data_IF_288313863480
#
_entry.id   IF_288313863480
#
_cell.length_a   1.000
_cell.length_b   1.000
_cell.length_c   1.000
_cell.angle_alpha   90.00
_cell.angle_beta   90.00
_cell.angle_gamma   90.00
#
_symmetry.space_group_name_H-M   'P 1'
#
loop_
_entity.id
_entity.type
_entity.pdbx_description
1 polymer ?
#
# COMPACT_ATOMS: atom_id res chain seq x y z
N UNK A 1 -34.05 5.14 12.91
CA UNK A 1 -32.85 5.20 13.04
C UNK A 1 -31.65 3.86 12.82
N UNK A 2 -30.56 3.91 12.19
CA UNK A 2 -29.47 3.01 11.37
C UNK A 2 -29.01 2.08 12.58
N UNK A 3 -29.19 1.00 12.45
CA UNK A 3 -28.90 0.20 13.19
C UNK A 3 -27.47 -0.15 12.53
N UNK A 4 -26.26 0.45 13.31
CA UNK A 4 -24.81 -0.45 13.12
C UNK A 4 -24.81 -1.62 12.82
N UNK A 5 -24.99 -2.06 11.22
CA UNK A 5 -24.64 -3.78 11.87
C UNK A 5 -23.55 -4.13 12.09
N UNK A 6 -23.40 -4.76 13.17
CA UNK A 6 -22.17 -5.63 13.84
C UNK A 6 -21.30 -6.16 12.67
N UNK A 7 -20.64 -5.63 12.71
CA UNK A 7 -18.81 -5.90 11.53
C UNK A 7 -18.98 -7.24 12.13
N UNK A 8 -19.49 -8.35 11.21
CA UNK A 8 -19.45 -9.69 11.68
C UNK A 8 -17.84 -9.77 10.44
N UNK A 9 -16.73 -10.00 11.68
CA UNK A 9 -15.29 -10.14 11.15
C UNK A 9 -15.37 -12.27 10.89
N UNK A 10 -15.54 -12.10 10.16
CA UNK A 10 -15.83 -13.70 9.74
C UNK A 10 -14.13 -14.41 9.96
N UNK A 11 -12.98 -13.94 10.06
CA UNK A 11 -11.98 -14.43 9.85
C UNK A 11 -11.06 -13.64 11.22
N UNK A 12 -10.11 -14.75 11.74
CA UNK A 12 -9.38 -14.03 13.18
C UNK A 12 -8.48 -13.24 12.50
N UNK A 13 -8.47 -12.25 13.64
CA UNK A 13 -7.26 -11.31 14.04
C UNK A 13 -6.19 -11.62 13.06
N UNK A 14 -5.39 -12.80 13.75
CA UNK A 14 -3.93 -13.23 13.44
C UNK A 14 -3.98 -13.98 11.74
N UNK A 15 -5.36 -14.58 11.49
CA UNK A 15 -5.33 -14.71 9.56
C UNK A 15 -5.16 -13.27 8.71
N UNK A 16 -5.87 -12.23 9.47
CA UNK A 16 -5.77 -10.72 9.03
C UNK A 16 -4.74 -10.21 8.83
N UNK A 17 -3.48 -10.07 9.91
CA UNK A 17 -2.63 -9.67 9.99
C UNK A 17 -1.63 -10.27 9.45
N UNK A 18 -1.77 -11.82 9.05
CA UNK A 18 -0.92 -12.81 8.13
C UNK A 18 -0.57 -12.27 6.69
N UNK A 19 -2.06 -12.00 6.31
CA UNK A 19 -2.58 -11.18 5.01
C UNK A 19 -2.16 -10.12 4.90
N UNK A 20 -2.03 -9.01 5.72
CA UNK A 20 -1.49 -7.77 5.60
C UNK A 20 -0.18 -7.78 5.99
N UNK A 21 0.16 -8.86 6.64
CA UNK A 21 2.14 -8.58 6.32
C UNK A 21 2.73 -9.40 5.33
N UNK A 22 2.02 -10.08 4.41
CA UNK A 22 1.81 -10.44 3.72
C UNK A 22 1.73 -9.18 2.08
N UNK A 23 1.21 -8.72 2.12
CA UNK A 23 0.60 -7.06 1.21
C UNK A 23 1.78 -6.42 1.58
N UNK A 24 2.75 -6.22 3.12
CA UNK A 24 3.49 -5.31 2.96
C UNK A 24 5.07 -6.20 2.37
N UNK A 25 5.24 -7.19 2.45
CA UNK A 25 6.66 -7.93 2.14
C UNK A 25 6.31 -7.80 0.68
N UNK A 26 4.89 -7.62 -0.48
CA UNK A 26 5.04 -8.10 -1.58
C UNK A 26 5.37 -6.40 -1.91
N UNK A 27 4.54 -5.38 -1.39
CA UNK A 27 4.69 -3.68 -1.48
C UNK A 27 6.04 -3.45 -1.58
N UNK A 28 6.76 -4.15 -0.55
CA UNK A 28 8.55 -4.00 -0.32
C UNK A 28 9.43 -4.57 -1.67
N UNK A 29 8.88 -5.79 -2.04
CA UNK A 29 9.60 -6.19 -2.46
C UNK A 29 9.46 -5.36 -4.21
N UNK A 30 8.06 -5.02 -4.42
CA UNK A 30 7.88 -4.75 -5.56
C UNK A 30 8.75 -2.87 -5.59
N UNK A 31 8.51 -2.06 -4.65
CA UNK A 31 9.19 -0.74 -4.32
C UNK A 31 10.95 -1.38 -4.58
N UNK A 32 11.31 -2.10 -4.28
CA UNK A 32 12.56 -2.63 -4.11
C UNK A 32 13.24 -2.61 -5.84
N UNK A 33 12.00 -3.44 -6.47
CA UNK A 33 12.28 -4.18 -7.61
C UNK A 33 12.45 -2.84 -8.48
N UNK A 34 11.16 -2.25 -8.40
CA UNK A 34 11.48 -0.81 -9.32
C UNK A 34 12.01 0.07 -9.22
N UNK A 35 12.65 0.46 -7.96
CA UNK A 35 13.51 1.24 -8.06
C UNK A 35 15.28 0.66 -8.25
N UNK A 36 15.32 -0.50 -8.19
CA UNK A 36 16.34 -1.25 -9.15
C UNK A 36 16.30 -1.22 -10.60
N UNK A 37 15.68 -0.99 -11.04
CA UNK A 37 14.51 -1.23 -12.53
C UNK A 37 14.85 0.20 -12.98
N UNK A 38 14.74 1.19 -12.65
CA UNK A 38 14.76 2.63 -12.34
C UNK A 38 16.03 2.86 -12.25
N UNK A 39 17.21 2.91 -11.30
CA UNK A 39 18.71 2.76 -11.65
C UNK A 39 18.86 2.13 -12.98
N UNK A 40 18.58 1.18 -12.74
CA UNK A 40 18.99 0.54 -14.58
C UNK A 40 18.82 1.48 -15.81
N UNK A 41 17.32 1.86 -15.35
CA UNK A 41 17.18 2.78 -16.59
C UNK A 41 17.98 3.75 -16.54
N UNK A 42 17.55 4.68 -15.95
CA UNK A 42 18.64 5.75 -15.76
C UNK A 42 19.99 5.78 -15.88
N UNK A 43 20.64 4.52 -15.61
CA UNK A 43 22.18 4.40 -15.96
C UNK A 43 21.90 3.98 -17.92
N UNK A 44 21.14 4.03 -18.59
CA UNK A 44 20.38 3.63 -19.53
C UNK A 44 20.45 4.41 -20.40
N UNK A 45 19.37 5.60 -20.07
CA UNK A 45 19.04 7.10 -20.26
C UNK A 45 20.21 7.85 -20.67
N UNK A 46 21.29 7.65 -21.52
CA UNK A 46 22.41 8.52 -21.66
C UNK A 46 21.85 8.86 -23.26
N UNK A 47 22.33 10.13 -23.69
CA UNK A 47 21.90 10.59 -24.99
C UNK A 47 22.88 9.71 -25.89
N UNK A 48 23.94 8.84 -25.91
CA UNK A 48 25.07 8.77 -26.12
C UNK A 48 24.43 6.68 -26.63
N UNK A 49 23.59 6.34 -26.11
CA UNK A 49 23.01 5.26 -26.23
C UNK A 49 21.92 5.04 -27.40
N UNK A 50 21.45 6.66 -27.54
CA UNK A 50 20.04 6.45 -28.21
C UNK A 50 20.78 7.04 -29.85
N UNK A 51 21.57 6.56 -30.69
CA UNK A 51 21.93 7.56 -31.69
C UNK A 51 20.98 7.89 -32.78
N UNK A 52 20.81 8.83 -33.19
CA UNK A 52 19.92 9.33 -34.10
C UNK A 52 19.24 8.55 -35.53
N UNK A 53 18.27 7.50 -35.61
CA UNK A 53 18.12 7.39 -36.63
C UNK A 53 16.57 7.27 -36.79
N UNK A 54 15.72 6.93 -37.86
CA UNK A 54 14.57 6.83 -37.72
C UNK A 54 13.86 5.69 -36.60
N UNK A 55 14.32 4.61 -36.53
CA UNK A 55 13.63 3.81 -34.96
C UNK A 55 13.58 4.65 -33.99
N UNK A 56 15.15 4.93 -33.15
CA UNK A 56 15.35 5.92 -32.33
C UNK A 56 14.80 7.50 -31.73
N UNK A 57 14.88 7.97 -33.24
CA UNK A 57 13.70 9.17 -33.28
C UNK A 57 12.31 8.77 -32.96
N UNK A 58 11.61 8.00 -33.87
CA UNK A 58 10.24 7.45 -33.13
C UNK A 58 9.84 7.16 -32.24
N UNK A 59 10.92 6.02 -31.50
CA UNK A 59 10.79 6.00 -29.91
C UNK A 59 11.02 6.96 -28.63
N UNK A 60 11.78 7.87 -28.87
CA UNK A 60 12.14 9.43 -28.64
C UNK A 60 11.16 10.12 -28.22
N UNK A 61 10.78 10.25 -29.68
CA UNK A 61 8.75 11.56 -29.49
C UNK A 61 8.29 10.44 -28.77
N UNK A 62 7.66 9.23 -28.45
CA UNK A 62 6.93 8.23 -27.72
C UNK A 62 7.58 9.01 -26.24
N UNK A 63 8.85 7.84 -25.98
CA UNK A 63 8.98 7.90 -24.53
C UNK A 63 9.03 9.53 -23.54
N UNK A 64 9.48 10.54 -24.59
CA UNK A 64 9.40 12.15 -24.22
C UNK A 64 7.82 12.68 -24.21
N UNK A 65 7.13 11.97 -24.37
CA UNK A 65 5.77 12.08 -24.65
C UNK A 65 5.43 12.94 -23.71
N UNK A 66 4.95 14.44 -23.35
CA UNK A 66 3.97 14.56 -22.52
C UNK A 66 2.49 13.93 -21.84
N UNK A 67 2.39 13.19 -21.20
CA UNK A 67 1.13 12.16 -20.58
C UNK A 67 0.67 12.93 -19.28
N UNK A 68 -0.95 12.78 -19.02
CA UNK A 68 -1.43 12.87 -17.68
C UNK A 68 -0.91 11.62 -16.72
N UNK A 69 -0.27 12.24 -15.80
CA UNK A 69 0.14 11.37 -14.59
C UNK A 69 -1.17 11.24 -13.41
N UNK A 70 -2.00 12.02 -13.63
CA UNK A 70 -3.25 11.53 -12.55
C UNK A 70 -2.82 13.32 -11.55
N UNK A 71 -2.77 12.88 -10.29
CA UNK A 71 -2.61 14.51 -9.42
C UNK A 71 -1.46 15.10 -9.52
N UNK A 72 -0.74 14.20 -9.98
CA UNK A 72 0.85 15.08 -10.28
C UNK A 72 1.05 15.91 -11.43
N UNK A 73 -0.01 15.94 -12.05
CA UNK A 73 -0.30 16.88 -13.50
C UNK A 73 0.21 15.74 -14.94
N UNK A 74 0.84 16.87 -16.04
CA UNK A 74 1.50 16.71 -16.86
C UNK A 74 2.91 16.09 -17.26
N UNK A 75 3.65 15.39 -17.33
CA UNK A 75 4.82 14.81 -17.29
C UNK A 75 5.24 13.71 -18.65
N UNK A 76 6.56 13.65 -18.36
CA UNK A 76 7.05 12.73 -19.83
C UNK A 76 6.71 11.74 -19.83
N UNK A 77 6.41 10.78 -20.59
CA UNK A 77 6.07 9.27 -20.37
C UNK A 77 6.81 8.70 -20.07
N UNK A 78 8.32 8.94 -19.61
CA UNK A 78 9.43 7.73 -19.01
C UNK A 78 9.13 8.34 -17.78
N UNK A 79 9.09 9.51 -17.31
CA UNK A 79 8.63 10.00 -15.93
C UNK A 79 7.31 9.27 -15.15
N UNK A 80 6.41 9.39 -15.54
CA UNK A 80 5.27 9.54 -15.82
C UNK A 80 5.26 7.67 -14.82
N UNK A 81 5.76 6.31 -16.01
CA UNK A 81 5.63 5.47 -15.81
C UNK A 81 6.72 5.23 -14.38
N UNK A 82 7.89 5.72 -14.61
CA UNK A 82 8.78 5.78 -13.32
C UNK A 82 8.02 6.06 -11.99
N UNK A 83 6.97 7.10 -11.99
CA UNK A 83 6.90 7.94 -10.78
C UNK A 83 5.26 6.94 -10.64
N UNK A 84 4.51 6.68 -11.27
CA UNK A 84 3.23 5.66 -10.78
C UNK A 84 4.00 3.91 -10.40
N UNK A 85 4.96 3.52 -11.19
CA UNK A 85 5.37 2.54 -10.54
C UNK A 85 5.75 2.12 -8.77
N UNK A 86 6.56 3.86 -8.80
CA UNK A 86 6.89 3.86 -7.03
C UNK A 86 5.87 3.69 -6.33
N UNK A 87 4.34 4.30 -6.77
CA UNK A 87 3.18 4.80 -5.95
C UNK A 87 2.51 3.77 -5.43
N UNK A 88 2.56 2.92 -6.60
CA UNK A 88 2.00 1.31 -6.51
C UNK A 88 2.13 0.54 -5.48
N UNK A 89 4.20 0.33 -5.12
CA UNK A 89 4.11 -0.44 -4.14
C UNK A 89 4.10 0.28 -2.90
N UNK A 90 4.38 1.86 -2.37
CA UNK A 90 3.91 2.25 -1.24
C UNK A 90 2.58 2.30 -0.96
N UNK A 91 1.66 2.43 -1.87
CA UNK A 91 0.16 2.07 -1.81
C UNK A 91 -0.15 0.83 -1.45
N UNK A 92 0.34 0.18 -1.52
CA UNK A 92 0.31 -1.60 -0.85
C UNK A 92 0.98 -1.56 0.71
N UNK A 93 2.18 -1.25 0.85
CA UNK A 93 2.59 -0.57 2.51
C UNK A 93 1.74 0.24 2.94
N UNK A 94 1.04 1.14 2.29
CA UNK A 94 0.15 1.93 3.36
C UNK A 94 -1.39 0.87 3.88
N UNK A 95 -1.46 -0.16 2.64
CA UNK A 95 -2.79 -1.00 3.08
C UNK A 95 -2.59 -1.61 4.26
N UNK A 96 -1.92 -2.11 4.01
CA UNK A 96 -1.13 -3.18 4.95
C UNK A 96 -1.29 -2.83 6.51
N UNK A 97 -0.37 -1.41 6.64
CA UNK A 97 -0.04 0.05 7.47
C UNK A 97 -2.01 -0.23 8.07
N UNK A 98 -2.18 0.09 7.15
CA UNK A 98 -4.01 0.74 7.86
C UNK A 98 -4.85 -0.43 8.56
N UNK A 99 -4.27 -1.76 8.00
CA UNK A 99 -4.85 -3.19 8.15
C UNK A 99 -4.66 -3.77 9.51
N UNK A 100 -3.31 -3.35 9.70
CA UNK A 100 -2.46 -4.04 10.94
C UNK A 100 -2.90 -2.80 12.34
N UNK A 101 -2.56 -1.68 11.99
CA UNK A 101 -3.15 -0.44 13.06
C UNK A 101 -4.44 -0.71 13.36
N UNK A 102 -5.52 -1.16 12.04
CA UNK A 102 -6.99 -1.17 12.59
C UNK A 102 -7.57 -2.36 13.09
N UNK A 103 -6.85 -3.79 13.08
CA UNK A 103 -6.67 -4.08 13.79
C UNK A 103 -6.03 -4.76 15.38
N UNK A 104 -5.06 -4.03 15.50
CA UNK A 104 -4.48 -3.87 16.81
C UNK A 104 -5.69 -3.09 17.63
N UNK A 105 -5.90 -1.39 17.10
CA UNK A 105 -7.20 -0.91 17.83
C UNK A 105 -8.36 -1.92 18.09
N UNK A 106 -8.90 -2.77 17.42
CA UNK A 106 -9.80 -4.12 17.39
C UNK A 106 -9.65 -4.61 18.59
N UNK A 107 -8.82 -5.52 18.60
CA UNK A 107 -8.01 -6.45 20.03
C UNK A 107 -8.28 -5.79 21.57
N UNK A 108 -7.48 -4.20 21.24
CA UNK A 108 -7.35 -3.73 21.86
C UNK A 108 -8.70 -3.06 22.98
N UNK A 109 -9.63 -3.11 21.99
CA UNK A 109 -11.00 -2.66 22.59
C UNK A 109 -11.63 -4.06 23.05
N UNK A 110 -11.53 -4.42 22.17
CA UNK A 110 -11.92 -6.11 22.74
C UNK A 110 -11.41 -6.62 24.21
N UNK A 111 -10.42 -6.28 24.48
CA UNK A 111 -9.45 -6.83 25.33
C UNK A 111 -10.08 -5.59 27.04
N UNK A 112 -10.21 -4.43 26.81
CA UNK A 112 -10.14 -3.48 27.45
C UNK A 112 -12.06 -3.96 27.49
N UNK A 113 -13.05 -4.08 26.63
CA UNK A 113 -14.35 -4.62 27.10
C UNK A 113 -14.25 -5.34 27.89
N UNK A 114 -13.81 -7.17 27.70
CA UNK A 114 -13.84 -8.19 28.11
C UNK A 114 -12.92 -7.45 30.09
N UNK A 115 -12.11 -6.56 29.95
CA UNK A 115 -11.85 -6.14 30.88
C UNK A 115 -13.09 -5.78 31.98
N UNK A 116 -13.82 -4.52 31.11
CA UNK A 116 -14.72 -4.07 32.11
C UNK A 116 -15.64 -4.54 32.58
N UNK A 117 -15.92 -6.17 31.28
CA UNK A 117 -17.08 -7.02 31.65
C UNK A 117 -16.54 -7.74 32.79
N UNK A 118 -15.46 -8.40 33.03
CA UNK A 118 -15.01 -9.10 33.98
C UNK A 118 -14.90 -8.07 35.34
N UNK A 119 -14.75 -7.01 35.37
CA UNK A 119 -15.19 -6.57 36.41
C UNK A 119 -16.62 -6.11 37.06
N UNK A 120 -17.24 -5.95 36.22
CA UNK A 120 -18.83 -5.53 36.16
C UNK A 120 -19.41 -6.56 36.79
N UNK A 121 -19.09 -7.88 36.22
CA UNK A 121 -19.11 -9.14 37.14
C UNK A 121 -18.58 -9.67 38.24
N UNK A 122 -17.79 -8.99 38.78
CA UNK A 122 -16.73 -9.27 40.00
C UNK A 122 -17.71 -8.46 41.13
N UNK A 123 -18.20 -7.48 40.85
CA UNK A 123 -18.86 -6.75 41.78
C UNK A 123 -20.35 -7.51 41.73
N UNK A 124 -20.69 -8.21 41.52
CA UNK A 124 -22.06 -9.01 41.60
C UNK A 124 -21.91 -9.91 42.59
N UNK A 125 -21.04 -10.76 42.58
CA UNK A 125 -20.66 -11.88 43.04
C UNK A 125 -20.39 -11.82 44.99
N UNK A 126 -20.73 -10.77 46.03
CA UNK A 126 -20.84 -10.56 47.00
C UNK A 126 -22.31 -9.84 47.93
N UNK A 127 -23.46 -10.61 47.30
CA UNK A 127 -24.60 -10.32 47.90
C UNK A 127 -25.24 -11.48 47.79
N UNK A 128 -25.21 -12.90 48.72
CA UNK A 128 -26.43 -13.30 49.18
C UNK A 128 -25.74 -14.30 50.26
#
# INVERSE_FOLDING_TARGET
MGGDNPLDITSSIPDILDVADGLRTEGENLTNSVNSALAAINNLDVPAMFPPDHFTNEFLRTYHKQVDAGGDGAMPANTAVKHQAGQFGAGLTAIADFVTDAMLNYQRADEQGATEIKEAGGYGATSL
#
